data_IF_787743054150
#
_entry.id   IF_787743054150
#
_cell.length_a   1.000
_cell.length_b   1.000
_cell.length_c   1.000
_cell.angle_alpha   90.00
_cell.angle_beta   90.00
_cell.angle_gamma   90.00
#
_symmetry.space_group_name_H-M   'P 1'
#
loop_
_entity.id
_entity.type
_entity.pdbx_description
1 polymer ?
#
# COMPACT_ATOMS: atom_id res chain seq x y z
N UNK A 1 -2.53 11.96 -10.33
CA UNK A 1 -2.10 10.71 -10.54
C UNK A 1 -2.17 10.52 -8.80
N UNK A 2 -2.12 9.63 -8.43
CA UNK A 2 -2.11 8.93 -7.23
C UNK A 2 -1.13 7.28 -7.45
N UNK A 3 0.35 7.20 -6.49
CA UNK A 3 0.47 6.30 -6.50
C UNK A 3 0.87 6.20 -4.84
N UNK A 4 0.44 4.51 -4.81
CA UNK A 4 0.26 4.14 -3.52
C UNK A 4 1.53 2.91 -3.52
N UNK A 5 2.15 3.04 -2.74
CA UNK A 5 3.51 2.24 -2.51
C UNK A 5 3.34 1.47 -0.79
N UNK A 6 3.57 0.16 -1.05
CA UNK A 6 3.86 -0.62 0.14
C UNK A 6 5.15 -0.84 0.10
N UNK A 7 6.14 -0.30 2.00
CA UNK A 7 7.42 -0.89 2.30
C UNK A 7 6.75 -1.84 3.47
N UNK A 8 7.27 -2.78 3.24
CA UNK A 8 7.50 -3.57 4.44
C UNK A 8 8.91 -4.21 4.73
N UNK A 9 8.81 -5.64 5.68
CA UNK A 9 10.21 -6.00 6.37
C UNK A 9 9.21 -7.47 6.04
N UNK A 10 10.11 -8.26 5.44
CA UNK A 10 9.75 -9.74 5.15
C UNK A 10 10.86 -10.57 6.02
N UNK A 11 10.78 -11.16 7.20
CA UNK A 11 12.04 -11.90 7.81
C UNK A 11 10.75 -13.03 8.34
N UNK A 12 12.01 -14.49 8.24
CA UNK A 12 11.44 -15.93 8.53
C UNK A 12 11.40 -15.56 9.93
N UNK A 13 10.59 -16.43 10.34
CA UNK A 13 10.32 -16.34 12.33
C UNK A 13 11.52 -17.26 12.73
N UNK A 14 11.71 -16.92 13.48
CA UNK A 14 13.05 -17.13 14.19
C UNK A 14 14.61 -17.00 13.80
N UNK A 15 14.53 -15.96 12.64
CA UNK A 15 15.58 -16.01 12.00
C UNK A 15 15.38 -14.51 11.44
N UNK A 16 15.22 -13.65 12.82
CA UNK A 16 14.94 -11.87 12.26
C UNK A 16 16.38 -11.50 11.73
N UNK A 17 17.84 -11.47 11.56
CA UNK A 17 18.90 -11.17 10.79
C UNK A 17 18.72 -11.79 9.57
N UNK A 18 18.21 -12.76 9.18
CA UNK A 18 17.73 -13.18 7.73
C UNK A 18 16.58 -12.28 7.23
N UNK A 19 17.27 -10.68 6.86
CA UNK A 19 15.50 -10.28 6.59
C UNK A 19 15.52 -9.68 5.09
N UNK A 20 14.80 -8.83 4.38
CA UNK A 20 14.98 -8.08 3.39
C UNK A 20 13.45 -6.87 3.12
N UNK A 21 13.71 -6.16 2.61
CA UNK A 21 13.30 -4.81 2.25
C UNK A 21 12.58 -5.33 1.16
N UNK A 22 10.88 -5.31 0.91
CA UNK A 22 9.95 -5.46 0.11
C UNK A 22 9.68 -4.24 -0.39
N UNK A 23 9.37 -3.98 -1.50
CA UNK A 23 8.43 -2.57 -2.04
C UNK A 23 7.79 -3.19 -2.99
N UNK A 24 6.66 -2.95 -3.12
CA UNK A 24 5.62 -3.12 -3.95
C UNK A 24 4.69 -1.83 -4.06
N UNK A 25 4.45 -1.44 -5.80
CA UNK A 25 3.22 -0.54 -6.10
C UNK A 25 2.25 -1.02 -6.08
N UNK A 26 1.02 -0.92 -5.18
CA UNK A 26 -0.19 -1.40 -5.19
C UNK A 26 -1.26 -0.33 -6.24
N UNK A 27 -0.95 0.98 -6.66
CA UNK A 27 -1.71 1.37 -6.89
C UNK A 27 -1.14 2.48 -7.74
N UNK A 28 -1.00 2.88 -9.17
CA UNK A 28 -0.98 4.06 -9.81
C UNK A 28 -2.03 4.21 -10.94
N UNK A 29 -2.77 5.43 -10.24
CA UNK A 29 -3.97 5.76 -10.44
C UNK A 29 -4.46 7.53 -11.37
N UNK A 30 -5.17 7.67 -11.93
CA UNK A 30 -5.71 8.83 -12.02
C UNK A 30 -6.64 9.30 -10.76
N UNK A 31 -6.43 10.63 -10.63
CA UNK A 31 -7.47 11.06 -9.53
C UNK A 31 -8.48 11.54 -10.36
N UNK A 32 -9.48 11.19 -10.25
CA UNK A 32 -10.98 11.72 -10.70
C UNK A 32 -11.65 12.86 -9.95
N UNK A 33 -12.11 13.64 -9.90
CA UNK A 33 -12.47 14.96 -8.95
C UNK A 33 -10.92 16.12 -8.84
N UNK A 34 -11.36 16.34 -7.64
CA UNK A 34 -10.91 17.19 -6.77
C UNK A 34 -9.59 16.40 -6.26
N UNK A 35 -8.64 17.24 -5.40
CA UNK A 35 -7.53 16.38 -4.82
C UNK A 35 -7.53 16.55 -3.48
N UNK A 36 -8.76 16.66 -2.89
CA UNK A 36 -9.25 17.01 -1.68
C UNK A 36 -8.31 15.70 -0.70
N UNK A 37 -8.29 15.74 1.01
CA UNK A 37 -7.94 14.98 1.83
C UNK A 37 -9.03 13.72 1.39
N UNK A 38 -10.12 14.04 1.51
CA UNK A 38 -11.32 12.61 1.62
C UNK A 38 -11.50 12.40 0.04
N UNK A 39 -11.08 12.86 -0.84
CA UNK A 39 -10.95 11.78 -2.36
C UNK A 39 -9.77 11.05 -1.87
N UNK A 40 -8.58 11.79 -1.48
CA UNK A 40 -7.20 10.93 -1.78
C UNK A 40 -7.50 9.61 -0.91
N UNK A 41 -7.98 10.06 0.69
CA UNK A 41 -8.04 9.20 1.68
C UNK A 41 -9.41 7.69 0.96
N UNK A 42 -9.93 8.23 0.17
CA UNK A 42 -10.91 6.94 -0.49
C UNK A 42 -10.36 6.08 -1.78
N UNK A 43 -10.01 6.74 -2.37
CA UNK A 43 -8.75 6.05 -3.42
C UNK A 43 -7.72 4.89 -2.22
N UNK A 44 -7.22 5.73 -1.35
CA UNK A 44 -6.30 4.69 -0.41
C UNK A 44 -6.73 3.71 0.29
N UNK A 45 -8.04 3.99 0.84
CA UNK A 45 -8.91 2.60 1.54
C UNK A 45 -9.52 1.86 0.39
N UNK A 46 -9.90 1.82 -1.11
CA UNK A 46 -10.05 1.25 -1.83
C UNK A 46 -8.84 0.43 -2.00
N UNK A 47 -7.63 0.96 -2.13
CA UNK A 47 -6.24 0.27 -2.51
C UNK A 47 -6.12 -0.70 -1.49
N UNK A 48 -6.20 -0.73 -0.32
CA UNK A 48 -5.85 -1.53 0.72
C UNK A 48 -7.27 -2.61 0.68
N UNK A 49 -8.00 -2.03 0.38
CA UNK A 49 -9.24 -3.51 0.31
C UNK A 49 -9.33 -4.11 -0.67
N UNK A 50 -8.97 -3.47 -1.96
CA UNK A 50 -8.38 -4.35 -3.03
C UNK A 50 -7.18 -5.53 -3.31
N UNK A 51 -6.20 -5.25 -2.46
CA UNK A 51 -4.78 -5.92 -1.78
C UNK A 51 -5.16 -6.76 -0.64
N UNK A 52 -6.24 -7.02 0.17
CA UNK A 52 -6.67 -7.42 1.19
C UNK A 52 -6.02 -7.07 2.54
N UNK A 53 -4.79 -5.69 2.33
CA UNK A 53 -4.02 -5.59 3.52
C UNK A 53 -4.82 -5.49 4.49
N UNK A 54 -5.92 -4.73 5.29
CA UNK A 54 -6.84 -4.84 5.99
C UNK A 54 -6.86 -5.65 7.00
N UNK A 55 -6.65 -7.22 6.42
CA UNK A 55 -6.75 -8.87 6.97
C UNK A 55 -5.18 -9.16 7.51
N UNK A 56 -4.20 -8.53 7.09
CA UNK A 56 -2.81 -9.13 7.37
C UNK A 56 -2.22 -8.28 8.62
#
# INVERSE_FOLDING_TARGET
FLSVTVHYIDSPVGKPHEWKLKVEQLAFTTINGNHSGSNIGRILIQTIDDYGIHNK
#
